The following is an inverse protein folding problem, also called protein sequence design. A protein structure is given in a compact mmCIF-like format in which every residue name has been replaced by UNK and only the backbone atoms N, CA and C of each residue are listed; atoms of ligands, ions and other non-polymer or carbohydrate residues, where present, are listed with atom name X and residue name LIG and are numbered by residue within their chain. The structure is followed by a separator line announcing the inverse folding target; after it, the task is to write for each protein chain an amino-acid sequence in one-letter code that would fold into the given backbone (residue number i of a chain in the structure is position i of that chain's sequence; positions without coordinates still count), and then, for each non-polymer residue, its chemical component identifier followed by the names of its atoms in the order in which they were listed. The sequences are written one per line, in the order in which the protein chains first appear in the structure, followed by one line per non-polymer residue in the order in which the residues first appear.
data_IF_077349690416
#
_entry.id   IF_077349690416
#
_cell.length_a   1.000
_cell.length_b   1.000
_cell.length_c   1.000
_cell.angle_alpha   90.00
_cell.angle_beta   90.00
_cell.angle_gamma   90.00
#
_symmetry.space_group_name_H-M   'P 1'
#
loop_
_entity.id
_entity.type
_entity.pdbx_description
1 polymer ?
#
# COMPACT_ATOMS: atom_id res chain seq x y z
N UNK A 1 0.16 1.38 -2.97
CA UNK A 1 -1.30 0.89 -2.59
C UNK A 1 -2.61 1.98 -4.22
N UNK A 2 -1.72 2.75 -4.76
CA UNK A 2 -2.59 3.07 -5.75
C UNK A 2 -3.18 2.29 -7.40
N UNK A 3 -1.95 1.23 -7.06
CA UNK A 3 -2.30 0.63 -8.37
C UNK A 3 -3.28 -0.54 -8.04
N UNK A 4 -3.26 -0.84 -6.73
CA UNK A 4 -4.53 -1.60 -6.26
C UNK A 4 -5.53 -1.32 -6.72
N UNK A 5 -5.86 -0.18 -6.05
CA UNK A 5 -7.27 0.24 -6.24
C UNK A 5 -7.25 0.65 -7.70
N UNK A 6 -6.65 1.08 -8.79
CA UNK A 6 -6.73 0.96 -10.27
C UNK A 6 -7.47 -0.71 -10.78
N UNK A 7 -6.73 -1.40 -9.98
CA UNK A 7 -6.73 -3.07 -10.23
C UNK A 7 -8.00 -3.61 -9.76
N UNK A 8 -8.42 -2.91 -8.46
CA UNK A 8 -9.82 -3.24 -7.76
C UNK A 8 -11.27 -2.75 -9.20
N UNK A 9 -10.62 -1.25 -9.63
CA UNK A 9 -11.60 -0.58 -10.42
C UNK A 9 -11.92 -1.27 -11.75
N UNK A 10 -10.63 -1.96 -12.31
CA UNK A 10 -10.41 -2.50 -13.86
C UNK A 10 -11.22 -3.96 -13.33
N UNK A 11 -11.09 -4.80 -12.39
CA UNK A 11 -11.51 -6.17 -11.86
C UNK A 11 -12.87 -5.78 -11.47
N UNK A 12 -13.82 -4.96 -11.38
CA UNK A 12 -15.02 -4.42 -10.76
C UNK A 12 -15.27 -5.16 -9.52
N UNK A 13 -14.26 -4.92 -8.63
CA UNK A 13 -14.11 -5.58 -7.01
C UNK A 13 -14.46 -3.85 -6.19
N UNK A 14 -15.56 -4.41 -5.45
CA UNK A 14 -16.03 -3.78 -4.30
C UNK A 14 -14.99 -4.00 -2.92
N UNK A 15 -15.03 -2.61 -2.06
CA UNK A 15 -14.55 -2.52 -1.14
C UNK A 15 -15.27 -3.52 0.09
N UNK A 16 -15.00 -4.44 1.09
CA UNK A 16 -15.34 -5.72 1.40
C UNK A 16 -16.36 -4.35 3.37
N UNK A 17 -16.17 -3.52 3.25
CA UNK A 17 -16.84 -2.62 4.06
C UNK A 17 -16.52 -0.72 3.48
N UNK A 18 -17.64 -0.32 4.23
CA UNK A 18 -17.93 1.39 4.04
C UNK A 18 -16.48 1.85 4.51
N UNK A 19 -16.08 1.78 5.87
CA UNK A 19 -14.53 2.01 6.24
C UNK A 19 -13.49 1.62 5.31
N UNK A 20 -13.11 0.94 4.83
CA UNK A 20 -12.37 0.72 3.81
C UNK A 20 -12.60 1.95 1.98
N UNK A 21 -13.81 1.93 2.20
CA UNK A 21 -14.17 2.94 1.04
C UNK A 21 -13.49 4.76 1.71
N UNK A 22 -13.56 4.57 2.56
CA UNK A 22 -13.07 5.99 3.29
C UNK A 22 -12.01 5.95 3.73
N UNK A 23 -11.06 4.95 4.00
CA UNK A 23 -9.46 5.07 3.90
C UNK A 23 -9.00 5.10 2.70
N UNK A 24 -9.80 4.27 2.28
CA UNK A 24 -8.88 4.96 0.54
C UNK A 24 -9.18 5.92 -0.06
N UNK A 25 -10.13 6.41 0.10
CA UNK A 25 -10.26 8.01 0.05
C UNK A 25 -9.28 9.00 0.52
N UNK A 26 -9.12 8.53 2.03
CA UNK A 26 -8.15 9.52 3.18
C UNK A 26 -6.47 9.21 2.28
N UNK A 27 -6.01 7.85 1.97
CA UNK A 27 -4.77 7.35 1.25
C UNK A 27 -4.75 8.34 -0.23
N UNK A 28 -5.53 8.21 -0.92
CA UNK A 28 -5.59 8.68 -2.12
C UNK A 28 -5.75 10.54 -1.91
N UNK A 29 -6.28 11.04 -0.76
CA UNK A 29 -6.09 12.73 -0.56
C UNK A 29 -4.23 12.96 0.18
N UNK A 30 -3.89 12.04 1.13
CA UNK A 30 -2.50 12.32 0.98
C UNK A 30 -1.80 12.02 -0.47
N UNK A 31 -1.61 11.21 -0.63
CA UNK A 31 -0.43 11.41 -2.07
C UNK A 31 -0.94 12.06 -3.21
N UNK A 32 -1.90 12.66 -2.82
CA UNK A 32 -2.07 13.68 -3.91
C UNK A 32 -1.69 15.30 -3.30
N UNK A 33 -1.30 15.48 -1.88
CA UNK A 33 -0.88 16.31 -1.42
C UNK A 33 0.64 16.60 -1.42
N UNK A 34 1.24 15.42 -2.18
CA UNK A 34 2.98 14.91 -1.69
C UNK A 34 3.53 15.10 -0.51
N UNK A 35 2.93 14.85 0.71
CA UNK A 35 3.27 14.90 2.11
C UNK A 35 4.36 13.35 2.15
N UNK A 36 4.01 12.93 0.94
CA UNK A 36 5.36 11.47 1.47
C UNK A 36 6.45 11.86 2.16
N UNK A 37 7.04 12.66 2.75
CA UNK A 37 7.80 12.69 3.18
C UNK A 37 7.92 13.25 4.24
N UNK A 38 6.82 13.47 5.00
CA UNK A 38 6.26 13.34 6.48
C UNK A 38 6.52 11.89 6.93
N UNK A 39 6.82 11.50 8.71
CA UNK A 39 6.64 10.50 9.07
C UNK A 39 5.53 9.76 9.22
N UNK A 40 5.47 8.42 8.93
CA UNK A 40 3.72 7.88 8.82
C UNK A 40 3.22 8.26 9.97
N UNK A 41 2.00 9.10 9.88
CA UNK A 41 1.23 9.65 11.33
C UNK A 41 0.56 8.04 11.08
N UNK A 42 -0.08 8.17 12.64
CA UNK A 42 -0.81 7.01 13.21
C UNK A 42 -2.15 6.67 12.56
N UNK A 43 -2.53 7.56 12.31
CA UNK A 43 -4.01 7.07 10.90
C UNK A 43 -3.82 6.51 9.67
N UNK A 44 -2.49 7.04 8.87
CA UNK A 44 -2.20 6.54 7.35
C UNK A 44 -1.43 4.93 7.82
N UNK A 45 -1.08 4.94 8.90
CA UNK A 45 -0.98 3.26 9.13
C UNK A 45 -2.11 3.09 9.51
N UNK A 46 -3.05 3.25 10.26
CA UNK A 46 -4.11 2.26 10.51
C UNK A 46 -4.87 2.38 9.16
N UNK A 47 -5.16 3.24 8.75
CA UNK A 47 -5.56 2.97 7.18
C UNK A 47 -5.31 2.01 5.97
N UNK A 48 -4.09 1.99 6.10
CA UNK A 48 -2.91 1.02 5.21
C UNK A 48 -3.33 -0.30 5.86
N UNK A 49 -3.16 -0.57 6.72
CA UNK A 49 -3.31 -1.51 7.60
C UNK A 49 -4.90 -2.26 7.37
N UNK A 50 -5.68 -1.52 7.72
CA UNK A 50 -7.16 -2.19 7.11
C UNK A 50 -7.64 -2.29 5.99
N UNK A 51 -7.00 -0.91 5.00
CA UNK A 51 -6.91 -1.72 3.54
C UNK A 51 -6.44 -2.89 2.83
N UNK A 52 -5.29 -3.23 3.41
CA UNK A 52 -4.43 -4.23 3.39
C UNK A 52 -4.97 -5.48 3.85
N UNK A 53 -5.59 -5.79 4.94
CA UNK A 53 -6.50 -6.69 5.57
C UNK A 53 -8.11 -6.93 4.54
N UNK A 54 -8.68 -5.61 4.03
CA UNK A 54 -9.79 -5.82 3.13
C UNK A 54 -10.00 -7.05 1.74
N UNK A 55 -11.00 -7.76 2.50
CA UNK A 55 -11.03 -8.92 1.37
C UNK A 55 -11.00 -8.26 -0.51
N UNK A 56 -11.51 -7.19 -0.89
CA UNK A 56 -11.58 -6.41 -1.77
C UNK A 56 -10.38 -6.85 -2.98
N UNK A 57 -9.05 -5.70 -1.75
CA UNK A 57 -7.68 -5.56 -2.03
C UNK A 57 -6.93 -7.09 -2.03
N UNK A 58 -7.11 -7.78 -1.05
CA UNK A 58 -6.55 -8.91 -1.01
C UNK A 58 -6.99 -10.07 -2.56
N UNK A 59 -8.54 -9.78 -3.03
CA UNK A 59 -8.98 -10.43 -4.20
C UNK A 59 -8.35 -9.63 -5.59
N UNK A 60 -7.88 -8.33 -5.11
CA UNK A 60 -6.99 -7.64 -6.14
C UNK A 60 -5.63 -8.11 -6.38
N UNK A 61 -5.55 -8.26 -5.27
CA UNK A 61 -3.79 -8.74 -5.01
C UNK A 61 -3.73 -10.03 -5.75
N UNK A 62 -4.45 -11.17 -5.26
CA UNK A 62 -4.48 -12.70 -6.14
C UNK A 62 -4.55 -12.28 -7.35
N UNK A 63 -4.83 -11.70 -8.29
CA UNK A 63 -5.85 -11.14 -9.38
C UNK A 63 -4.12 -10.26 -10.32
N UNK A 64 -3.18 -10.04 -9.81
CA UNK A 64 -1.76 -9.23 -9.69
C UNK A 64 -1.92 -9.22 -11.14
N UNK A 65 -1.98 -10.72 -11.91
CA UNK A 65 -1.36 -11.12 -13.18
C UNK A 65 -1.78 -9.91 -13.91
N UNK A 66 -3.47 -9.66 -13.89
CA UNK A 66 -4.36 -8.87 -15.06
C UNK A 66 -4.17 -7.47 -14.77
N UNK A 67 -3.39 -6.83 -14.12
CA UNK A 67 -2.75 -5.80 -13.89
C UNK A 67 -1.24 -5.42 -13.09
N UNK A 68 -0.76 -4.07 -13.43
CA UNK A 68 0.77 -4.37 -12.83
C UNK A 68 0.98 -3.79 -11.28
N UNK A 69 1.49 -4.54 -10.39
CA UNK A 69 1.74 -4.40 -9.03
C UNK A 69 3.34 -4.46 -8.91
N UNK A 70 4.17 -3.86 -8.70
CA UNK A 70 5.83 -3.65 -8.09
C UNK A 70 4.89 -5.09 -6.67
N UNK A 71 6.33 -5.85 -7.12
CA UNK A 71 6.69 -7.39 -6.49
C UNK A 71 6.64 -6.95 -4.96
N UNK A 72 7.43 -5.86 -4.86
CA UNK A 72 7.77 -5.20 -3.33
C UNK A 72 6.75 -4.75 -2.96
N UNK A 73 5.50 -4.36 -3.03
CA UNK A 73 4.30 -3.78 -2.39
C UNK A 73 3.66 -4.40 -1.67
N UNK A 74 3.75 -6.00 -2.16
CA UNK A 74 3.21 -7.21 -0.55
C UNK A 74 3.90 -7.12 0.34
N UNK A 75 5.86 -6.99 -0.15
CA UNK A 75 6.64 -7.00 1.01
C UNK A 75 6.46 -6.20 2.21
N UNK A 76 6.50 -4.97 1.33
CA UNK A 76 6.49 -3.51 2.44
C UNK A 76 4.94 -3.71 3.31
N UNK A 77 3.61 -3.88 2.32
CA UNK A 77 2.46 -3.72 3.16
C UNK A 77 2.14 -4.93 3.99
N UNK A 78 2.55 -6.08 4.17
CA UNK A 78 2.64 -7.33 5.31
C UNK A 78 3.75 -7.10 6.45
N UNK A 79 4.80 -5.88 5.99
CA UNK A 79 5.45 -5.02 7.24
C UNK A 79 5.64 -3.66 7.52
N UNK A 80 4.90 -3.50 7.10
CA UNK A 80 3.55 -2.35 7.91
C UNK A 80 4.10 -1.92 9.36
N UNK A 81 3.80 -3.06 10.17
CA UNK A 81 4.03 -2.64 11.88
C UNK A 81 5.24 -3.04 11.88
N UNK A 82 6.30 -3.70 11.45
CA UNK A 82 8.04 -2.83 11.32
C UNK A 82 8.03 -1.94 10.72
N UNK A 83 7.43 -1.36 9.48
CA UNK A 83 7.66 0.05 9.16
C UNK A 83 7.08 1.00 9.86
N UNK A 84 6.66 1.09 10.87
CA UNK A 84 5.31 2.21 11.69
C UNK A 84 6.63 2.29 13.22
N UNK A 85 6.89 1.27 12.92
CA UNK A 85 8.32 1.44 14.26
C UNK A 85 8.88 2.41 14.28
N UNK A 86 9.14 3.43 15.22
CA UNK A 86 9.71 4.65 15.73
C UNK A 86 11.52 3.96 15.28
N UNK A 87 11.78 2.64 16.02
CA UNK A 87 13.17 2.43 15.99
C UNK A 87 13.21 0.97 14.44
N UNK A 88 12.86 1.77 13.86
CA UNK A 88 12.76 0.75 12.45
C UNK A 88 14.15 0.63 11.54
N UNK A 89 14.73 -0.37 11.55
CA UNK A 89 15.83 -0.56 10.70
C UNK A 89 15.58 -1.25 9.06
N UNK A 90 15.70 -0.63 8.03
CA UNK A 90 15.69 -1.86 7.08
C UNK A 90 16.55 -2.65 6.62
N UNK A 91 15.62 -3.92 6.28
CA UNK A 91 16.43 -5.32 6.21
C UNK A 91 17.15 -4.67 5.09
N UNK A 92 17.87 -6.17 4.78
CA UNK A 92 18.55 -6.04 3.63
C UNK A 92 17.52 -6.69 2.84
N UNK A 93 16.66 -6.96 2.42
CA UNK A 93 15.63 -7.04 1.32
C UNK A 93 14.66 -5.82 1.31
N UNK A 94 14.33 -5.27 2.45
CA UNK A 94 13.53 -3.82 2.12
C UNK A 94 14.54 -2.87 1.32
N UNK A 95 16.05 -2.83 1.75
CA UNK A 95 17.13 -2.29 0.45
C UNK A 95 17.27 -2.53 -1.02
N UNK A 96 16.88 -3.95 -0.89
CA UNK A 96 17.05 -4.78 -2.46
C UNK A 96 15.82 -3.85 -2.99
N UNK A 97 14.12 -3.91 -2.57
CA UNK A 97 13.14 -3.47 -3.06
C UNK A 97 13.18 -2.05 -3.10
N UNK A 98 13.93 -1.31 -2.24
CA UNK A 98 14.10 0.27 -2.49
C UNK A 98 15.29 0.57 -3.71
N UNK A 99 15.93 -0.51 -4.07
CA UNK A 99 16.69 0.19 -5.18
C UNK A 99 16.18 0.28 -6.63
N UNK A 100 15.99 1.86 -6.58
CA UNK A 100 15.64 1.82 -7.98
C UNK A 100 16.65 1.71 -8.85
N UNK A 101 16.64 1.80 -10.28
CA UNK A 101 17.20 1.73 -10.75
C UNK A 101 18.21 2.92 -10.98
N UNK A 102 20.01 2.33 -10.04
CA UNK A 102 20.51 3.65 -11.01
C UNK A 102 20.33 3.88 -12.40
N UNK A 103 19.96 4.80 -12.58
CA UNK A 103 20.44 5.09 -14.07
C UNK A 103 21.70 5.73 -14.45
N UNK A 104 22.78 4.61 -14.93
CA UNK A 104 23.96 4.55 -15.55
C UNK A 104 23.81 5.55 -16.73
#
# INVERSE_FOLDING_TARGET
MEMLFNGMHKLKLAFASQSSQEHCRLIHAIMAKHAETEPMREHIYVALKELWTDKGVQSAMSRKSEFYVPDCAQHFLDSLDRINDQNYIPTTQDILFLRVATMG
#
